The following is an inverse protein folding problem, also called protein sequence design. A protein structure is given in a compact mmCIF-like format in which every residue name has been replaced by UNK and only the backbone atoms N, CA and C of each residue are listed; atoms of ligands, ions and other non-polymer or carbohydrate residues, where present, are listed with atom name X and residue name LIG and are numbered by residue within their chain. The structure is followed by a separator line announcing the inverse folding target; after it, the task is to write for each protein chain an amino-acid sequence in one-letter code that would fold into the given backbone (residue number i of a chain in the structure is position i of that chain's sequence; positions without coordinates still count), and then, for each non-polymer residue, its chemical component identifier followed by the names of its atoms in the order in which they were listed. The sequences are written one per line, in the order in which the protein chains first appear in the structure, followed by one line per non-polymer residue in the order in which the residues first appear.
data_IF_460028524843
#
_entry.id   IF_460028524843
#
_cell.length_a   1.000
_cell.length_b   1.000
_cell.length_c   1.000
_cell.angle_alpha   90.00
_cell.angle_beta   90.00
_cell.angle_gamma   90.00
#
_symmetry.space_group_name_H-M   'P 1'
#
loop_
_entity.id
_entity.type
_entity.pdbx_description
1 polymer ?
#
# COMPACT_ATOMS: atom_id res chain seq x y z
N UNK A 1 26.28 5.66 20.65
CA UNK A 1 26.04 4.62 21.82
C UNK A 1 24.42 5.21 22.02
N UNK A 2 23.46 3.80 21.94
CA UNK A 2 22.18 4.06 21.83
C UNK A 2 21.72 4.05 23.68
N UNK A 3 21.01 5.01 23.63
CA UNK A 3 20.48 5.11 25.15
C UNK A 3 19.70 3.93 25.48
N UNK A 4 19.55 3.64 26.83
CA UNK A 4 18.60 2.77 27.12
C UNK A 4 17.24 3.12 27.06
N UNK A 5 16.73 4.46 26.53
CA UNK A 5 15.32 4.73 26.43
C UNK A 5 14.94 4.18 25.05
N UNK A 6 16.32 4.62 23.83
CA UNK A 6 15.86 4.58 22.75
C UNK A 6 15.99 2.65 22.37
N UNK A 7 16.63 1.79 22.88
CA UNK A 7 16.28 0.63 23.30
C UNK A 7 14.87 0.33 23.54
N UNK A 8 14.08 0.98 24.66
CA UNK A 8 12.95 0.32 25.03
C UNK A 8 11.94 0.69 24.41
N UNK A 9 11.98 2.02 23.49
CA UNK A 9 11.31 2.51 22.29
C UNK A 9 10.92 1.17 21.25
N UNK A 10 12.42 0.96 20.78
CA UNK A 10 12.21 0.13 19.39
C UNK A 10 12.10 -1.24 19.98
N UNK A 11 12.18 -2.10 21.33
CA UNK A 11 11.66 -3.00 21.83
C UNK A 11 10.15 -2.93 21.51
N UNK A 12 9.45 -1.83 21.97
CA UNK A 12 7.74 -1.71 22.51
C UNK A 12 7.56 -1.79 21.03
N UNK A 13 7.82 -1.02 19.82
CA UNK A 13 7.51 -1.20 18.81
C UNK A 13 7.61 -2.86 18.11
N UNK A 14 8.78 -3.10 18.23
CA UNK A 14 9.01 -4.53 17.96
C UNK A 14 7.68 -5.60 18.21
N UNK A 15 7.09 -5.23 19.73
CA UNK A 15 6.17 -6.03 20.29
C UNK A 15 4.70 -5.98 20.04
N UNK A 16 5.02 -4.88 18.93
CA UNK A 16 3.24 -4.23 18.66
C UNK A 16 2.91 -4.90 17.77
N UNK A 17 1.51 -5.71 17.99
CA UNK A 17 1.47 -6.94 16.93
C UNK A 17 0.94 -5.99 15.39
N UNK A 18 1.36 -6.60 14.62
CA UNK A 18 0.62 -6.17 12.70
C UNK A 18 -0.79 -6.37 12.81
N UNK A 19 -1.09 -5.57 12.15
CA UNK A 19 -3.03 -5.65 11.71
C UNK A 19 -2.82 -7.02 10.97
N UNK A 20 -3.95 -8.05 10.83
CA UNK A 20 -3.81 -9.19 9.70
C UNK A 20 -4.21 -8.59 8.57
N UNK A 21 -3.86 -9.52 7.78
CA UNK A 21 -4.11 -9.07 6.26
C UNK A 21 -5.96 -9.97 6.07
N UNK A 22 -6.42 -9.50 5.58
CA UNK A 22 -7.79 -10.26 4.90
C UNK A 22 -8.10 -11.34 4.50
N UNK A 23 -8.92 -11.90 4.47
CA UNK A 23 -8.89 -13.48 4.25
C UNK A 23 -8.37 -13.58 2.76
N UNK A 24 -8.04 -14.88 2.21
CA UNK A 24 -7.45 -15.06 1.10
C UNK A 24 -8.85 -14.55 -0.34
N UNK A 25 -9.92 -15.00 0.15
CA UNK A 25 -10.75 -14.98 -1.04
C UNK A 25 -11.16 -13.28 -0.94
N UNK A 26 -10.76 -12.55 0.24
CA UNK A 26 -10.91 -10.97 -0.26
C UNK A 26 -9.81 -10.52 -1.05
N UNK A 27 -9.00 -10.93 -0.84
CA UNK A 27 -6.90 -10.64 -0.90
C UNK A 27 -7.36 -10.93 -2.67
N UNK A 28 -7.99 -12.22 -3.35
CA UNK A 28 -7.84 -12.34 -4.35
C UNK A 28 -9.28 -11.69 -5.21
N UNK A 29 -9.93 -11.30 -4.38
CA UNK A 29 -10.92 -10.39 -5.07
C UNK A 29 -10.70 -8.89 -5.26
N UNK A 30 -9.86 -8.50 -4.48
CA UNK A 30 -9.17 -7.01 -4.56
C UNK A 30 -8.12 -7.41 -5.60
N UNK A 31 -7.57 -8.12 -5.47
CA UNK A 31 -6.42 -8.30 -6.83
C UNK A 31 -7.20 -8.33 -8.00
N UNK A 32 -8.48 -9.20 -8.37
CA UNK A 32 -8.76 -9.14 -9.64
C UNK A 32 -9.56 -7.95 -9.93
N UNK A 33 -10.51 -6.97 -9.01
CA UNK A 33 -10.86 -5.58 -9.35
C UNK A 33 -9.53 -4.72 -9.58
N UNK A 34 -8.61 -4.52 -8.94
CA UNK A 34 -7.29 -4.14 -9.53
C UNK A 34 -6.70 -3.82 -10.62
N UNK A 35 -6.58 -5.48 -11.11
CA UNK A 35 -6.58 -5.90 -12.39
C UNK A 35 -7.58 -5.27 -13.69
N UNK A 36 -8.50 -5.67 -13.13
CA UNK A 36 -9.81 -4.60 -13.82
C UNK A 36 -9.49 -3.11 -14.75
N UNK A 37 -9.37 -2.74 -13.05
CA UNK A 37 -9.27 -1.37 -13.17
C UNK A 37 -7.83 -0.75 -14.01
N UNK A 38 -7.07 -1.59 -14.19
CA UNK A 38 -5.55 -1.19 -14.56
C UNK A 38 -6.11 -1.49 -16.05
N UNK A 39 -6.33 -2.81 -16.25
CA UNK A 39 -7.16 -2.74 -18.04
C UNK A 39 -7.75 -1.99 -18.68
N UNK A 40 -9.00 -1.41 -17.93
CA UNK A 40 -9.81 -0.69 -18.16
C UNK A 40 -8.81 1.38 -18.81
N UNK A 41 -7.78 1.08 -17.55
CA UNK A 41 -6.75 2.22 -17.98
C UNK A 41 -6.49 2.16 -19.47
N UNK A 42 -5.63 0.97 -19.48
CA UNK A 42 -4.94 0.19 -20.65
C UNK A 42 -5.98 0.29 -21.82
N UNK A 43 -7.25 0.11 -22.20
CA UNK A 43 -7.88 -0.08 -23.44
C UNK A 43 -8.84 1.24 -23.51
N UNK A 44 -9.01 1.89 -22.32
CA UNK A 44 -9.43 3.80 -22.69
C UNK A 44 -8.37 4.91 -23.11
N UNK A 45 -7.22 4.11 -22.99
CA UNK A 45 -5.84 5.18 -23.32
C UNK A 45 -5.54 5.97 -22.11
N UNK A 46 -5.92 5.55 -20.99
CA UNK A 46 -5.46 6.61 -19.70
C UNK A 46 -4.47 6.77 -19.29
N UNK A 47 -3.60 7.08 -18.15
CA UNK A 47 -2.57 6.76 -17.99
C UNK A 47 -2.33 5.85 -16.75
N UNK A 48 -1.44 4.56 -16.95
CA UNK A 48 -1.44 3.07 -16.43
C UNK A 48 -0.88 3.53 -14.91
N UNK A 49 0.70 3.95 -15.37
CA UNK A 49 1.48 4.01 -13.86
C UNK A 49 1.59 5.44 -13.67
N UNK A 50 1.67 5.66 -12.69
CA UNK A 50 1.82 7.14 -11.61
C UNK A 50 3.51 7.44 -12.02
N UNK A 51 4.20 9.27 -11.92
CA UNK A 51 5.50 9.68 -12.20
C UNK A 51 5.69 9.10 -10.82
N UNK A 52 7.22 9.18 -10.82
CA UNK A 52 8.30 8.59 -9.82
C UNK A 52 8.18 9.38 -8.46
N UNK A 53 7.45 11.05 -8.81
CA UNK A 53 7.30 11.98 -7.38
C UNK A 53 6.29 11.54 -6.79
N UNK A 54 4.68 10.95 -7.55
CA UNK A 54 3.76 10.53 -7.35
C UNK A 54 3.94 9.26 -6.00
N UNK A 55 4.80 8.16 -6.70
CA UNK A 55 5.32 6.99 -6.28
C UNK A 55 5.73 7.28 -4.83
N UNK A 56 6.26 8.17 -5.46
CA UNK A 56 7.07 8.48 -3.53
C UNK A 56 6.73 8.74 -2.82
N UNK A 57 5.26 9.87 -3.12
CA UNK A 57 4.26 10.44 -1.98
C UNK A 57 3.24 9.25 -1.72
N UNK A 58 2.85 8.69 -2.30
CA UNK A 58 2.15 7.54 -2.04
C UNK A 58 2.51 6.08 -0.94
N UNK A 59 3.65 6.10 -1.33
CA UNK A 59 5.21 5.54 -0.61
C UNK A 59 5.17 5.62 0.96
N UNK A 60 4.98 7.32 1.50
CA UNK A 60 4.84 7.98 2.14
C UNK A 60 4.26 8.08 2.99
N UNK A 61 3.27 7.69 2.50
CA UNK A 61 2.04 8.15 3.26
C UNK A 61 1.36 6.52 3.50
N UNK A 62 2.12 5.69 2.70
CA UNK A 62 1.33 4.00 3.63
C UNK A 62 2.22 3.65 4.83
N UNK A 63 3.67 3.94 4.74
CA UNK A 63 4.58 3.69 5.38
C UNK A 63 4.25 4.67 6.87
N UNK A 64 3.76 5.73 6.97
CA UNK A 64 3.02 6.06 8.02
C UNK A 64 1.54 5.34 8.43
N UNK A 65 0.92 5.01 7.64
CA UNK A 65 -0.60 4.54 7.88
C UNK A 65 -0.51 3.33 8.91
N UNK A 66 -1.40 3.49 10.03
CA UNK A 66 -1.73 2.00 10.57
C UNK A 66 -1.92 0.90 10.42
N UNK A 67 -2.60 0.73 8.95
CA UNK A 67 -2.73 -0.36 8.43
C UNK A 67 -1.88 -0.95 7.62
N UNK A 68 -0.49 -0.60 7.45
CA UNK A 68 0.45 -0.89 6.37
C UNK A 68 1.42 -1.79 8.08
N UNK A 69 1.76 -3.01 7.18
CA UNK A 69 2.67 -3.97 7.82
C UNK A 69 3.92 -4.24 7.31
N UNK A 70 4.90 -3.39 8.74
CA UNK A 70 6.55 -3.59 8.56
C UNK A 70 7.04 -4.76 7.71
N UNK A 71 6.31 -6.38 8.11
CA UNK A 71 7.59 -7.27 8.12
C UNK A 71 7.20 -7.64 6.44
N UNK A 72 6.02 -7.47 5.60
CA UNK A 72 6.11 -7.96 4.35
C UNK A 72 5.75 -6.90 3.36
N UNK A 73 5.78 -5.71 4.05
CA UNK A 73 5.63 -4.26 3.08
C UNK A 73 4.10 -4.33 2.53
N UNK A 74 2.86 -4.75 3.01
CA UNK A 74 1.40 -4.59 2.43
C UNK A 74 0.61 -4.07 3.63
N UNK A 75 -0.50 -4.00 3.02
CA UNK A 75 -1.77 -2.94 3.18
C UNK A 75 -2.44 -4.33 4.03
N UNK A 76 -3.20 -4.37 5.37
CA UNK A 76 -3.83 -4.81 6.23
C UNK A 76 -5.11 -4.98 5.42
N UNK A 77 -5.68 -3.46 4.90
CA UNK A 77 -6.68 -3.50 4.58
C UNK A 77 -7.29 -4.25 3.31
N UNK A 78 -6.54 -4.11 1.73
CA UNK A 78 -6.54 -4.82 1.21
C UNK A 78 -5.58 -6.00 0.69
N UNK A 79 -4.79 -6.36 1.55
CA UNK A 79 -3.69 -7.15 1.56
C UNK A 79 -2.39 -7.22 0.69
N UNK A 80 -2.51 -5.93 -0.36
CA UNK A 80 -2.01 -5.42 -1.47
C UNK A 80 -0.50 -5.31 -1.18
N UNK A 81 0.34 -5.89 -2.12
CA UNK A 81 2.10 -5.68 -1.62
C UNK A 81 2.49 -3.72 -2.21
N UNK A 82 3.26 -3.64 -1.69
CA UNK A 82 3.90 -2.40 -2.06
C UNK A 82 5.80 -2.66 -2.25
N UNK A 83 5.92 -1.74 -2.73
CA UNK A 83 7.49 -2.24 -3.29
C UNK A 83 7.96 -2.72 -3.96
N UNK A 84 6.88 -4.47 -4.28
CA UNK A 84 7.50 -5.52 -5.12
C UNK A 84 7.37 -4.89 -6.88
N UNK A 85 8.31 -5.59 -7.51
CA UNK A 85 8.17 -5.27 -9.05
C UNK A 85 6.88 -5.63 -9.43
N UNK A 86 6.25 -4.90 -10.27
CA UNK A 86 4.78 -5.24 -11.04
C UNK A 86 3.61 -5.15 -10.07
N UNK A 87 3.82 -6.10 -9.31
CA UNK A 87 3.23 -6.04 -8.01
C UNK A 87 2.33 -5.12 -7.23
N UNK A 88 3.31 -3.85 -6.98
CA UNK A 88 2.81 -2.44 -6.34
C UNK A 88 1.84 -1.99 -6.87
N UNK A 89 0.73 -2.12 -5.70
CA UNK A 89 -0.60 -1.04 -6.42
C UNK A 89 -0.18 0.28 -6.01
N UNK A 90 0.98 0.69 -5.87
CA UNK A 90 0.99 2.06 -5.71
C UNK A 90 1.81 2.74 -7.00
N UNK A 91 2.24 2.06 -7.65
CA UNK A 91 2.72 2.17 -9.39
C UNK A 91 1.23 2.41 -10.45
N UNK A 92 0.19 1.97 -10.03
CA UNK A 92 -0.83 2.04 -10.94
C UNK A 92 -1.67 3.02 -10.96
N UNK A 93 -1.77 3.63 -11.63
CA UNK A 93 -2.70 5.11 -11.72
C UNK A 93 -3.86 4.84 -11.30
N UNK A 94 -4.74 3.85 -11.72
CA UNK A 94 -5.72 3.64 -11.33
C UNK A 94 -6.31 3.54 -9.93
N UNK A 95 -5.32 3.41 -9.43
CA UNK A 95 -5.26 2.78 -7.61
C UNK A 95 -5.30 3.48 -6.70
N UNK A 96 -6.19 3.46 -5.68
CA UNK A 96 -6.78 4.42 -4.29
C UNK A 96 -6.27 3.28 -3.44
N UNK A 97 -6.16 4.66 -2.13
CA UNK A 97 -5.95 3.65 -0.94
C UNK A 97 -7.37 3.55 -0.37
N UNK A 98 -7.80 2.24 0.30
CA UNK A 98 -8.41 1.24 -0.07
C UNK A 98 -9.80 1.77 1.55
N UNK A 99 -8.74 2.69 2.43
CA UNK A 99 -9.35 3.50 3.83
C UNK A 99 -10.08 4.26 3.58
N UNK A 100 -11.48 3.72 4.26
CA UNK A 100 -12.85 4.69 4.45
C UNK A 100 -12.89 6.49 4.23
N UNK A 101 -10.96 6.87 4.54
CA UNK A 101 -11.02 7.92 4.58
C UNK A 101 -9.75 8.34 3.78
N UNK A 102 -9.39 8.06 2.36
CA UNK A 102 -8.40 7.37 1.40
C UNK A 102 -7.09 8.31 1.84
N UNK A 103 -5.79 8.31 2.17
CA UNK A 103 -4.91 8.65 2.31
C UNK A 103 -4.28 9.53 0.90
N UNK A 104 -4.53 8.24 -0.16
CA UNK A 104 -3.77 8.93 -1.71
C UNK A 104 -4.87 8.16 -2.30
N UNK A 105 -5.36 9.00 -3.43
CA UNK A 105 -6.66 9.05 -4.29
C UNK A 105 -6.06 8.30 -6.01
N UNK A 106 -6.60 7.69 -6.63
CA UNK A 106 -5.92 7.39 -8.05
C UNK A 106 -5.85 9.33 -8.54
N UNK A 107 -4.73 8.70 -9.78
CA UNK A 107 -4.17 9.52 -10.23
C UNK A 107 -4.80 9.91 -11.78
N UNK A 108 -4.89 10.98 -12.02
CA UNK A 108 -4.80 11.47 -13.75
C UNK A 108 -4.39 12.70 -13.71
N UNK A 109 -3.56 13.21 -14.61
CA UNK A 109 -2.68 14.34 -14.96
C UNK A 109 -3.86 15.35 -14.81
#
# INVERSE_FOLDING_TARGET
MESYADMAILHVYRARPEPPLPPLGRQALNLSRAALRIADRIITGGPVLVPTDVLATRQACCRACEHFRQSDARCALCGCCTGRPLFDKLLYASEACPAAAPKWHAWLP
#
